data_IF_751120700977
#
_entry.id   IF_751120700977
#
_cell.length_a   1.000
_cell.length_b   1.000
_cell.length_c   1.000
_cell.angle_alpha   90.00
_cell.angle_beta   90.00
_cell.angle_gamma   90.00
#
_symmetry.space_group_name_H-M   'P 1'
#
loop_
_entity.id
_entity.type
_entity.pdbx_description
1 polymer ?
#
# COMPACT_ATOMS: atom_id res chain seq x y z
N UNK A 1 -77.77 47.14 14.05
CA UNK A 1 -76.19 47.07 12.89
C UNK A 1 -75.77 45.89 13.78
N UNK A 2 -75.79 44.71 12.96
CA UNK A 2 -75.25 43.36 13.04
C UNK A 2 -74.37 43.11 12.39
N UNK A 3 -73.33 43.27 13.16
CA UNK A 3 -71.86 42.75 12.33
C UNK A 3 -71.82 41.18 11.62
N UNK A 4 -71.62 41.17 10.66
CA UNK A 4 -71.54 39.54 10.41
C UNK A 4 -69.70 39.76 10.40
N UNK A 5 -69.74 38.51 11.24
CA UNK A 5 -68.51 37.42 11.33
C UNK A 5 -68.30 36.74 10.59
N UNK A 6 -67.66 37.66 9.07
CA UNK A 6 -67.16 36.82 7.61
C UNK A 6 -66.25 35.43 8.53
N UNK A 7 -66.85 34.18 8.43
CA UNK A 7 -65.83 32.91 8.50
C UNK A 7 -64.88 32.97 8.13
N UNK A 8 -63.71 32.94 8.94
CA UNK A 8 -62.08 32.76 8.77
C UNK A 8 -61.68 31.46 9.19
N UNK A 9 -62.47 30.50 9.24
CA UNK A 9 -62.19 28.96 9.93
C UNK A 9 -61.60 28.23 8.74
N UNK A 10 -61.37 28.73 7.37
CA UNK A 10 -60.52 28.02 6.77
C UNK A 10 -59.09 28.39 6.31
N UNK A 11 -58.86 29.69 6.96
CA UNK A 11 -57.30 29.77 6.73
C UNK A 11 -56.53 29.62 7.86
N UNK A 12 -57.37 29.12 8.68
CA UNK A 12 -56.50 28.69 9.96
C UNK A 12 -55.97 27.57 9.81
N UNK A 13 -57.06 26.51 9.30
CA UNK A 13 -56.67 24.92 8.91
C UNK A 13 -55.46 24.96 8.03
N UNK A 14 -55.55 25.94 7.16
CA UNK A 14 -54.20 25.98 6.09
C UNK A 14 -53.19 26.61 6.50
N UNK A 15 -53.04 27.14 7.39
CA UNK A 15 -52.05 27.81 8.16
C UNK A 15 -51.00 26.69 9.33
N UNK A 16 -52.49 26.27 9.93
CA UNK A 16 -51.50 24.85 10.85
C UNK A 16 -50.93 23.76 10.20
N UNK A 17 -51.59 23.02 8.81
CA UNK A 17 -51.08 22.27 7.98
C UNK A 17 -49.51 22.62 7.49
N UNK A 18 -49.54 23.93 7.12
CA UNK A 18 -48.24 24.54 6.72
C UNK A 18 -47.17 24.45 7.31
N UNK A 19 -48.06 24.74 9.11
CA UNK A 19 -47.02 24.77 10.29
C UNK A 19 -46.39 23.72 10.40
N UNK A 20 -47.28 22.81 10.84
CA UNK A 20 -47.09 21.18 10.47
C UNK A 20 -46.05 20.70 9.81
N UNK A 21 -46.25 20.73 8.57
CA UNK A 21 -45.05 20.09 7.11
C UNK A 21 -43.79 21.27 7.78
N UNK A 22 -44.00 22.21 7.65
CA UNK A 22 -42.57 23.19 8.16
C UNK A 22 -42.09 22.33 9.09
N UNK A 23 -42.05 22.32 10.01
CA UNK A 23 -42.12 21.50 11.77
C UNK A 23 -41.52 20.50 11.28
N UNK A 24 -42.16 19.57 10.55
CA UNK A 24 -41.71 18.31 9.95
C UNK A 24 -40.65 17.95 9.19
N UNK A 25 -41.00 19.06 8.47
CA UNK A 25 -39.28 19.19 7.44
C UNK A 25 -38.16 19.51 7.62
N UNK A 26 -38.44 20.36 8.71
CA UNK A 26 -36.67 21.28 9.68
C UNK A 26 -36.41 19.90 10.35
N UNK A 27 -37.59 18.97 11.19
CA UNK A 27 -37.12 17.92 12.06
C UNK A 27 -36.42 16.92 11.23
N UNK A 28 -36.98 16.16 9.60
CA UNK A 28 -35.82 15.06 9.44
C UNK A 28 -34.64 16.22 8.73
N UNK A 29 -34.75 17.07 8.18
CA UNK A 29 -33.78 17.84 8.44
C UNK A 29 -32.27 17.44 8.66
N UNK A 30 -32.64 17.73 10.48
CA UNK A 30 -31.73 17.64 11.76
C UNK A 30 -31.55 16.22 12.01
N UNK A 31 -32.85 15.16 11.84
CA UNK A 31 -32.20 13.64 11.72
C UNK A 31 -31.06 13.01 10.50
N UNK A 32 -31.35 13.62 9.42
CA UNK A 32 -30.82 13.03 8.37
C UNK A 32 -28.64 13.80 8.62
N UNK A 33 -28.94 15.12 9.03
CA UNK A 33 -27.85 15.47 9.36
C UNK A 33 -27.35 14.92 10.33
N UNK A 34 -27.69 15.06 11.48
CA UNK A 34 -27.15 14.07 12.53
C UNK A 34 -26.85 12.49 12.26
N UNK A 35 -27.37 11.93 11.21
CA UNK A 35 -26.68 10.42 11.34
C UNK A 35 -26.16 10.37 10.38
N UNK A 36 -26.05 11.61 9.09
CA UNK A 36 -24.74 11.56 8.48
C UNK A 36 -23.35 12.14 8.94
N UNK A 37 -23.66 12.99 10.00
CA UNK A 37 -22.62 13.18 10.67
C UNK A 37 -21.81 12.25 11.43
N UNK A 38 -23.11 11.18 12.52
CA UNK A 38 -22.44 10.12 13.11
C UNK A 38 -21.94 8.90 12.31
N UNK A 39 -22.54 8.58 10.76
CA UNK A 39 -22.03 7.60 10.05
C UNK A 39 -20.36 8.01 9.62
N UNK A 40 -20.13 9.64 9.24
CA UNK A 40 -18.93 10.16 9.31
C UNK A 40 -18.00 9.96 10.04
N UNK A 41 -18.19 10.01 11.21
CA UNK A 41 -17.43 9.87 11.97
C UNK A 41 -16.52 8.66 12.74
N UNK A 42 -18.24 7.69 12.05
CA UNK A 42 -18.20 6.61 12.85
C UNK A 42 -16.62 5.99 11.80
N UNK A 43 -16.77 6.25 9.85
CA UNK A 43 -16.60 5.72 9.08
C UNK A 43 -14.68 6.43 9.47
N UNK A 44 -14.34 7.20 9.99
CA UNK A 44 -13.45 7.98 10.23
C UNK A 44 -12.19 7.31 10.89
N UNK A 45 -13.14 6.70 12.19
CA UNK A 45 -12.61 6.34 13.41
C UNK A 45 -12.27 4.89 13.03
N UNK A 46 -13.08 4.32 12.21
CA UNK A 46 -12.64 2.85 11.69
C UNK A 46 -11.39 2.77 10.59
N UNK A 47 -11.14 3.94 10.03
CA UNK A 47 -10.29 3.56 9.12
C UNK A 47 -9.05 4.19 9.97
N UNK A 48 -9.09 5.13 11.10
CA UNK A 48 -8.18 5.48 11.68
C UNK A 48 -7.40 4.17 12.76
N UNK A 49 -8.69 3.42 13.03
CA UNK A 49 -8.20 2.38 13.83
C UNK A 49 -7.42 1.07 12.81
N UNK A 50 -7.96 1.00 11.67
CA UNK A 50 -7.14 0.40 10.55
C UNK A 50 -5.81 0.58 10.27
N UNK A 51 -5.66 2.00 9.86
CA UNK A 51 -4.33 2.34 10.20
C UNK A 51 -3.48 2.35 11.43
N UNK A 52 -3.21 2.64 12.41
CA UNK A 52 -3.17 2.45 13.97
C UNK A 52 -2.80 1.03 13.52
N UNK A 53 -3.38 0.19 13.04
CA UNK A 53 -3.18 -1.34 13.62
C UNK A 53 -2.48 -1.79 12.21
N UNK A 54 -2.10 -1.19 11.09
CA UNK A 54 -1.47 -1.90 9.94
C UNK A 54 -0.01 -1.04 10.10
N UNK A 55 -0.18 0.08 10.78
CA UNK A 55 1.37 0.44 11.48
C UNK A 55 1.90 -0.12 12.29
N UNK A 56 1.07 -1.51 13.75
CA UNK A 56 1.56 -2.11 14.77
C UNK A 56 1.90 -3.07 13.82
N UNK A 57 1.32 -3.38 12.67
CA UNK A 57 1.66 -4.97 11.98
C UNK A 57 3.01 -4.60 11.66
N UNK A 58 3.46 -3.66 10.47
CA UNK A 58 4.46 -3.43 10.04
C UNK A 58 5.90 -3.39 11.39
N UNK A 59 5.68 -2.78 12.66
CA UNK A 59 6.20 -2.90 13.65
C UNK A 59 6.88 -4.65 13.89
N UNK A 60 5.95 -5.04 14.30
CA UNK A 60 5.43 -6.47 14.27
C UNK A 60 6.65 -7.02 13.81
N UNK A 61 6.52 -7.34 12.26
CA UNK A 61 7.38 -7.88 10.94
C UNK A 61 8.49 -7.14 11.46
N UNK A 62 8.77 -5.95 11.26
CA UNK A 62 10.56 -5.44 11.93
C UNK A 62 11.03 -6.45 12.79
N UNK A 63 10.46 -6.38 14.16
CA UNK A 63 10.63 -7.08 15.45
C UNK A 63 11.03 -8.77 15.05
N UNK A 64 9.97 -9.45 14.41
CA UNK A 64 10.20 -10.54 13.50
C UNK A 64 11.58 -10.89 13.12
N UNK A 65 11.48 -10.22 12.07
CA UNK A 65 12.97 -9.88 10.65
C UNK A 65 14.41 -10.06 11.45
N UNK A 66 13.92 -9.08 12.70
CA UNK A 66 15.42 -8.57 13.54
C UNK A 66 15.69 -9.67 14.60
N UNK A 67 14.69 -10.53 15.05
CA UNK A 67 14.78 -11.62 15.87
C UNK A 67 14.78 -13.19 15.09
N UNK A 68 15.28 -13.22 13.69
CA UNK A 68 15.19 -14.15 12.98
C UNK A 68 16.72 -14.71 12.98
N UNK A 69 16.67 -16.40 13.05
CA UNK A 69 18.14 -16.90 13.12
C UNK A 69 17.47 -17.87 11.88
N UNK A 70 19.01 -18.10 11.49
CA UNK A 70 18.90 -19.57 10.44
C UNK A 70 17.73 -20.36 10.76
N UNK A 71 17.91 -20.80 11.90
CA UNK A 71 17.11 -22.08 12.94
C UNK A 71 15.77 -21.76 12.92
N UNK A 72 15.29 -20.04 13.17
CA UNK A 72 13.87 -19.93 13.46
C UNK A 72 13.47 -19.05 12.52
N UNK A 73 13.41 -19.59 11.25
CA UNK A 73 12.98 -18.27 10.12
C UNK A 73 11.19 -18.20 9.84
N UNK A 74 10.85 -17.32 9.97
CA UNK A 74 9.27 -16.81 10.14
C UNK A 74 8.92 -16.80 8.83
N UNK A 75 8.35 -17.73 8.77
CA UNK A 75 7.37 -17.41 6.78
C UNK A 75 6.43 -16.49 6.85
N UNK A 76 6.71 -15.78 5.83
CA UNK A 76 5.98 -14.44 4.99
C UNK A 76 5.16 -15.66 3.80
N UNK A 77 3.56 -15.03 3.55
CA UNK A 77 2.56 -14.07 4.48
C UNK A 77 2.18 -14.66 5.93
N UNK A 78 2.44 -13.97 6.56
CA UNK A 78 1.89 -13.95 7.86
C UNK A 78 0.53 -13.66 7.85
N UNK A 79 -0.43 -14.36 8.25
CA UNK A 79 -1.62 -13.80 8.52
C UNK A 79 -2.48 -14.38 9.66
N UNK A 80 -2.61 -13.62 10.75
CA UNK A 80 -2.85 -13.54 12.06
C UNK A 80 -4.02 -12.59 12.35
N UNK A 81 -4.38 -12.38 13.50
CA UNK A 81 -5.12 -11.60 13.79
C UNK A 81 -4.54 -10.65 14.89
N UNK A 82 -4.67 -9.18 15.06
CA UNK A 82 -4.16 -8.28 15.98
C UNK A 82 -5.06 -8.27 17.18
N UNK A 83 -4.58 -7.63 18.38
CA UNK A 83 -5.11 -7.59 19.55
C UNK A 83 -6.85 -6.79 19.61
N UNK A 84 -6.74 -6.02 18.72
CA UNK A 84 -8.07 -5.28 18.09
C UNK A 84 -9.29 -6.36 17.41
N UNK A 85 -9.02 -7.10 17.17
CA UNK A 85 -9.32 -8.29 16.21
C UNK A 85 -9.59 -8.05 15.05
N UNK A 86 -8.55 -7.31 14.28
CA UNK A 86 -8.57 -7.07 13.02
C UNK A 86 -7.47 -7.83 12.62
N UNK A 87 -7.82 -8.30 11.01
CA UNK A 87 -6.94 -9.44 10.25
C UNK A 87 -6.14 -8.91 9.66
N UNK A 88 -4.52 -9.49 9.79
CA UNK A 88 -3.70 -9.02 9.30
C UNK A 88 -3.44 -10.34 8.22
N UNK A 89 -2.55 -9.39 7.29
CA UNK A 89 -1.78 -10.33 6.11
C UNK A 89 -0.72 -9.72 5.80
N UNK A 90 0.50 -9.69 6.67
CA UNK A 90 1.66 -9.52 6.35
C UNK A 90 2.64 -10.06 5.28
N UNK A 91 2.90 -9.25 4.07
CA UNK A 91 4.26 -9.77 3.74
C UNK A 91 5.70 -9.11 3.37
N UNK A 92 6.08 -9.88 3.60
CA UNK A 92 7.91 -9.26 3.17
C UNK A 92 8.31 -9.54 1.90
N UNK A 93 8.87 -8.74 1.19
CA UNK A 93 9.47 -8.86 -0.42
C UNK A 93 10.93 -7.95 -0.40
N UNK A 94 11.72 -8.78 -0.39
CA UNK A 94 13.73 -8.05 -0.94
C UNK A 94 13.01 -7.71 -1.55
N UNK A 95 14.01 -6.06 -1.78
CA UNK A 95 14.31 -5.29 -2.95
C UNK A 95 15.68 -6.21 -3.69
N UNK A 96 16.34 -7.10 -3.05
CA UNK A 96 17.02 -7.95 -4.37
C UNK A 96 15.92 -8.58 -5.42
N UNK A 97 14.78 -8.89 -5.11
CA UNK A 97 13.77 -9.23 -5.81
C UNK A 97 13.19 -8.80 -7.18
N UNK A 98 13.45 -7.49 -7.05
CA UNK A 98 12.69 -6.07 -7.83
C UNK A 98 13.46 -6.10 -8.93
N UNK A 99 13.19 -4.98 -9.83
CA UNK A 99 13.82 -4.40 -10.60
C UNK A 99 14.04 -3.30 -10.28
N UNK A 100 15.94 -2.77 -10.83
CA UNK A 100 16.30 -1.22 -9.75
C UNK A 100 16.42 -0.33 -10.88
N UNK A 101 16.07 0.45 -10.92
CA UNK A 101 15.78 1.79 -11.69
C UNK A 101 16.88 2.42 -11.70
N UNK A 102 17.84 2.24 -10.82
CA UNK A 102 19.45 3.02 -11.03
C UNK A 102 20.19 1.76 -11.74
N UNK A 103 20.41 0.54 -11.62
CA UNK A 103 21.11 -0.28 -12.13
C UNK A 103 20.92 -1.80 -12.67
N UNK A 104 19.61 -2.13 -12.99
CA UNK A 104 18.79 -2.72 -14.02
C UNK A 104 19.54 -2.39 -15.19
N UNK A 105 19.74 -3.16 -15.80
CA UNK A 105 20.29 -3.69 -17.35
C UNK A 105 19.26 -3.23 -18.34
N UNK A 106 19.75 -2.39 -19.28
CA UNK A 106 18.51 -2.33 -20.17
C UNK A 106 17.64 -3.28 -20.91
N UNK A 107 18.41 -4.55 -20.95
CA UNK A 107 17.60 -5.67 -21.29
C UNK A 107 16.73 -6.05 -20.40
N UNK A 108 17.08 -6.26 -18.95
CA UNK A 108 15.88 -5.99 -17.98
C UNK A 108 14.72 -5.16 -17.58
N UNK A 109 15.33 -4.38 -17.77
CA UNK A 109 14.49 -2.72 -17.83
C UNK A 109 13.39 -3.20 -19.05
N UNK A 110 13.53 -3.44 -20.37
CA UNK A 110 12.88 -3.47 -21.82
C UNK A 110 11.64 -5.02 -21.16
N UNK A 111 12.67 -5.83 -20.88
CA UNK A 111 11.42 -6.92 -20.89
C UNK A 111 10.29 -6.87 -19.87
N UNK A 112 10.72 -6.24 -18.53
CA UNK A 112 10.23 -6.20 -17.63
C UNK A 112 8.73 -4.76 -18.29
N UNK A 113 8.91 -3.96 -18.62
CA UNK A 113 8.25 -2.90 -19.38
C UNK A 113 7.34 -3.65 -20.55
N UNK A 114 7.81 -3.82 -21.17
CA UNK A 114 7.39 -4.98 -22.58
C UNK A 114 6.47 -6.01 -21.68
N UNK A 115 6.62 -6.87 -20.89
CA UNK A 115 5.54 -7.33 -20.00
C UNK A 115 4.58 -7.05 -19.68
N UNK A 116 4.98 -5.67 -18.95
CA UNK A 116 3.58 -5.18 -17.95
C UNK A 116 2.87 -4.06 -18.88
N UNK A 117 3.53 -3.84 -20.48
CA UNK A 117 2.54 -3.08 -21.43
C UNK A 117 2.04 -3.34 -22.37
N UNK A 118 2.54 -4.87 -22.25
CA UNK A 118 1.90 -5.76 -23.56
C UNK A 118 2.97 -5.17 -25.33
N UNK A 119 3.83 -4.19 -24.94
CA UNK A 119 3.60 -3.56 -26.31
C UNK A 119 5.32 -3.33 -26.26
N UNK A 120 6.40 -4.06 -27.04
CA UNK A 120 7.58 -4.19 -26.96
C UNK A 120 8.15 -2.16 -27.54
N UNK A 121 7.23 -2.03 -27.99
CA UNK A 121 7.98 -0.51 -28.61
C UNK A 121 7.78 0.78 -27.22
N UNK A 122 6.34 0.62 -26.64
CA UNK A 122 6.24 0.95 -25.70
C UNK A 122 7.68 0.48 -24.14
N UNK A 123 7.47 -0.65 -24.03
CA UNK A 123 8.78 -0.61 -23.54
C UNK A 123 10.70 -0.53 -23.38
N UNK A 124 10.70 -0.19 -24.82
CA UNK A 124 11.53 0.18 -25.59
C UNK A 124 11.87 1.60 -24.82
N UNK A 125 10.88 2.72 -25.19
CA UNK A 125 10.59 3.89 -25.05
C UNK A 125 10.75 4.79 -23.49
N UNK A 126 10.15 3.54 -22.75
CA UNK A 126 10.31 3.50 -21.31
C UNK A 126 11.95 3.53 -20.77
N UNK A 127 12.25 2.48 -21.17
CA UNK A 127 13.57 2.07 -20.66
C UNK A 127 14.61 2.78 -21.06
N UNK A 128 14.55 3.79 -22.32
CA UNK A 128 15.80 4.55 -22.53
C UNK A 128 15.40 6.05 -22.14
N UNK A 129 13.99 6.22 -21.44
CA UNK A 129 13.64 7.35 -20.86
C UNK A 129 14.23 7.00 -19.30
N UNK A 130 14.24 6.02 -18.84
CA UNK A 130 14.93 5.33 -17.55
C UNK A 130 16.76 5.96 -17.64
N UNK A 131 16.61 5.04 -18.80
CA UNK A 131 18.74 5.14 -19.36
C UNK A 131 18.79 6.78 -19.15
N UNK A 132 18.16 7.74 -19.80
CA UNK A 132 18.76 8.64 -19.79
C UNK A 132 18.28 9.88 -18.83
N UNK A 133 17.30 9.44 -17.70
CA UNK A 133 17.37 10.23 -16.32
C UNK A 133 18.58 9.73 -15.41
N UNK A 134 18.93 8.55 -15.48
CA UNK A 134 20.66 8.28 -15.45
C UNK A 134 21.39 9.08 -15.77
N UNK A 135 21.59 9.49 -16.63
CA UNK A 135 22.85 10.31 -17.22
C UNK A 135 22.85 11.42 -16.69
N UNK A 136 24.44 11.65 -15.66
CA UNK A 136 24.75 13.14 -15.39
C UNK A 136 24.05 14.45 -16.33
N UNK A 137 23.16 15.23 -16.14
CA UNK A 137 22.88 15.86 -16.88
C UNK A 137 24.19 17.39 -16.92
N UNK A 138 24.88 17.18 -17.55
CA UNK A 138 25.83 18.45 -18.04
C UNK A 138 25.35 19.88 -17.95
N UNK A 139 24.71 20.27 -17.15
CA UNK A 139 24.10 21.89 -16.69
C UNK A 139 25.84 22.77 -16.41
N UNK A 140 25.75 23.52 -17.32
CA UNK A 140 27.30 24.29 -17.48
C UNK A 140 27.62 24.97 -15.57
N UNK A 141 29.22 24.75 -15.66
CA UNK A 141 30.13 25.34 -14.82
C UNK A 141 29.67 25.04 -12.99
N UNK A 142 28.92 23.82 -13.00
CA UNK A 142 29.36 23.16 -11.69
C UNK A 142 28.66 21.71 -12.05
N UNK A 143 29.29 20.67 -12.52
CA UNK A 143 28.93 19.37 -12.68
C UNK A 143 27.83 18.84 -11.78
N UNK A 144 26.77 18.31 -11.97
CA UNK A 144 26.11 17.23 -11.15
C UNK A 144 26.65 16.73 -10.43
N UNK A 145 26.47 16.35 -9.20
CA UNK A 145 27.05 15.46 -8.13
C UNK A 145 26.44 13.74 -9.13
N UNK A 146 27.28 12.83 -8.83
CA UNK A 146 26.81 11.43 -9.22
C UNK A 146 25.12 11.15 -8.68
N UNK A 147 25.06 11.65 -7.54
CA UNK A 147 23.42 11.57 -6.79
C UNK A 147 22.40 11.97 -7.71
N UNK A 148 22.75 13.20 -7.93
CA UNK A 148 21.73 13.63 -8.80
C UNK A 148 21.35 13.16 -10.07
N UNK A 149 21.75 12.30 -10.68
CA UNK A 149 21.65 11.63 -11.78
C UNK A 149 20.81 10.04 -11.14
N UNK A 150 20.58 9.80 -10.40
CA UNK A 150 19.70 8.88 -9.71
C UNK A 150 18.76 8.96 -9.23
N UNK A 151 17.30 7.87 -9.20
CA UNK A 151 15.99 7.27 -8.75
C UNK A 151 16.67 7.38 -7.29
N UNK A 152 16.11 8.44 -6.75
CA UNK A 152 16.08 8.51 -5.26
C UNK A 152 14.86 7.97 -4.56
N UNK A 153 13.41 7.96 -5.50
CA UNK A 153 12.37 6.86 -5.03
C UNK A 153 12.21 6.74 -6.04
N UNK A 154 11.34 5.29 -6.04
CA UNK A 154 10.51 4.78 -7.02
C UNK A 154 9.38 5.42 -7.41
N UNK A 155 8.63 6.55 -6.86
CA UNK A 155 8.05 7.75 -6.89
C UNK A 155 8.40 8.49 -8.34
N UNK A 156 9.78 8.93 -8.43
CA UNK A 156 9.67 9.46 -9.25
C UNK A 156 9.53 8.77 -10.96
N UNK A 157 9.36 8.14 -11.00
CA UNK A 157 9.01 7.16 -12.11
C UNK A 157 7.52 7.27 -13.19
N UNK A 158 6.86 8.29 -12.19
CA UNK A 158 5.58 9.14 -12.13
C UNK A 158 6.37 10.30 -13.30
N UNK A 159 7.15 10.43 -13.09
CA UNK A 159 7.50 11.63 -14.10
C UNK A 159 8.11 11.35 -15.75
N UNK A 160 8.35 10.44 -15.99
CA UNK A 160 8.63 9.67 -16.98
C UNK A 160 7.59 10.09 -18.85
N UNK A 161 7.81 10.29 -19.44
CA UNK A 161 6.87 10.60 -20.51
C UNK A 161 6.57 9.37 -20.55
N UNK A 162 5.03 9.42 -21.17
CA UNK A 162 4.59 7.96 -21.24
C UNK A 162 3.72 7.09 -20.00
N UNK A 163 4.51 7.48 -19.13
CA UNK A 163 4.07 6.71 -18.02
C UNK A 163 2.65 7.21 -17.68
N UNK A 164 1.45 6.33 -17.71
CA UNK A 164 0.34 6.48 -17.33
C UNK A 164 0.20 6.44 -15.73
N UNK A 165 -0.46 6.81 -14.82
CA UNK A 165 -1.27 6.97 -13.53
C UNK A 165 -1.38 4.93 -13.36
N UNK A 166 -1.98 4.36 -14.55
CA UNK A 166 -2.26 3.06 -14.54
C UNK A 166 -1.03 2.00 -14.34
N UNK A 167 -0.28 2.45 -15.33
CA UNK A 167 0.98 2.11 -15.96
C UNK A 167 2.22 2.21 -14.72
N UNK A 168 2.13 3.04 -13.89
CA UNK A 168 3.12 3.42 -13.07
C UNK A 168 2.53 3.02 -11.65
N UNK A 169 1.25 2.51 -10.99
CA UNK A 169 0.75 1.57 -10.05
C UNK A 169 1.21 0.62 -10.75
N UNK A 170 1.17 -0.22 -11.63
CA UNK A 170 1.36 -1.06 -11.97
C UNK A 170 2.70 -1.59 -11.64
N UNK A 171 3.58 -1.36 -11.79
CA UNK A 171 5.25 -1.12 -11.74
C UNK A 171 5.74 -0.92 -10.39
N UNK A 172 4.66 -0.29 -9.52
CA UNK A 172 5.26 0.39 -7.82
C UNK A 172 5.75 -0.75 -7.43
N UNK A 173 5.19 -2.09 -7.70
CA UNK A 173 5.40 -3.32 -6.56
C UNK A 173 6.22 -4.03 -6.63
N UNK A 174 6.60 -4.26 -8.27
CA UNK A 174 8.11 -4.26 -8.46
C UNK A 174 8.94 -3.90 -9.00
N UNK A 175 9.52 -2.73 -9.01
CA UNK A 175 10.54 -2.06 -9.11
C UNK A 175 11.53 -1.21 -7.61
N UNK A 176 12.27 -1.19 -7.93
CA UNK A 176 13.47 -0.70 -6.17
C UNK A 176 14.13 0.49 -7.06
N UNK A 177 14.80 1.28 -5.68
CA UNK A 177 16.12 1.76 -6.68
C UNK A 177 17.22 1.80 -5.23
N UNK A 178 17.11 0.38 -4.40
CA UNK A 178 17.62 -0.10 -3.16
C UNK A 178 18.80 -1.37 -3.87
N UNK A 179 18.21 -2.14 -4.86
CA UNK A 179 18.93 -3.61 -4.91
C UNK A 179 20.11 -3.27 -5.02
N UNK A 180 21.07 -2.81 -6.18
CA UNK A 180 22.04 -2.43 -6.55
C UNK A 180 22.46 -3.43 -7.54
N UNK A 181 21.26 -4.35 -8.25
CA UNK A 181 21.08 -5.18 -9.15
C UNK A 181 21.19 -5.12 -10.10
N UNK A 182 22.07 -4.93 -11.59
CA UNK A 182 21.35 -5.01 -12.60
C UNK A 182 20.31 -6.26 -13.17
N UNK A 183 20.37 -7.24 -12.60
CA UNK A 183 19.17 -8.25 -13.06
C UNK A 183 18.44 -8.63 -11.36
N UNK A 184 17.07 -8.95 -11.34
CA UNK A 184 16.54 -9.42 -9.78
C UNK A 184 16.96 -10.66 -9.48
N UNK A 185 16.75 -11.14 -8.31
CA UNK A 185 17.33 -12.26 -8.19
C UNK A 185 15.64 -12.53 -7.95
N UNK A 186 15.93 -14.04 -9.07
CA UNK A 186 14.64 -14.80 -9.25
C UNK A 186 14.06 -15.46 -8.48
N UNK A 187 15.25 -16.12 -7.46
CA UNK A 187 14.88 -16.54 -5.92
C UNK A 187 14.10 -15.89 -5.39
N UNK A 188 14.14 -14.66 -4.89
CA UNK A 188 13.63 -13.51 -4.02
C UNK A 188 12.78 -12.97 -4.66
N UNK A 189 12.04 -12.59 -5.80
CA UNK A 189 11.27 -12.35 -6.53
C UNK A 189 9.71 -12.41 -6.29
N UNK A 190 9.16 -11.88 -6.12
CA UNK A 190 7.85 -12.20 -6.22
C UNK A 190 6.98 -12.77 -7.08
N UNK A 191 6.05 -13.78 -6.87
CA UNK A 191 5.51 -14.06 -7.55
C UNK A 191 4.60 -13.79 -9.01
N UNK A 192 4.47 -12.90 -8.58
CA UNK A 192 3.29 -11.44 -9.53
C UNK A 192 4.40 -11.24 -10.12
N UNK A 193 6.15 -10.72 -10.31
CA UNK A 193 6.91 -10.80 -10.95
C UNK A 193 6.96 -11.73 -11.66
N UNK A 194 7.26 -12.63 -11.52
CA UNK A 194 7.80 -14.19 -12.07
C UNK A 194 7.01 -14.57 -12.86
N UNK A 195 5.50 -14.49 -12.60
CA UNK A 195 4.49 -14.38 -13.87
C UNK A 195 4.40 -13.53 -14.75
N UNK A 196 4.71 -11.96 -14.42
CA UNK A 196 4.83 -11.17 -15.50
C UNK A 196 6.05 -11.61 -16.04
N UNK A 197 6.90 -11.85 -16.07
CA UNK A 197 8.55 -12.12 -16.22
C UNK A 197 8.53 -13.14 -17.64
N UNK A 198 7.13 -13.98 -17.29
CA UNK A 198 7.20 -15.43 -17.94
C UNK A 198 8.36 -16.27 -17.16
N UNK A 199 8.61 -15.96 -15.43
CA UNK A 199 9.86 -17.42 -15.04
C UNK A 199 8.62 -18.23 -14.41
N UNK A 200 8.88 -19.64 -14.76
CA UNK A 200 8.66 -20.43 -13.44
C UNK A 200 9.17 -20.30 -12.46
N UNK A 201 8.57 -20.20 -11.55
CA UNK A 201 9.16 -20.46 -9.97
C UNK A 201 10.26 -21.83 -10.04
N UNK A 202 11.26 -21.55 -9.68
CA UNK A 202 12.40 -22.59 -9.58
C UNK A 202 11.64 -23.26 -8.55
N UNK A 203 11.19 -24.40 -7.90
CA UNK A 203 10.70 -25.39 -6.64
C UNK A 203 11.95 -25.62 -5.89
N UNK A 204 12.38 -24.58 -5.31
CA UNK A 204 13.70 -24.86 -4.45
C UNK A 204 12.67 -25.06 -2.78
N UNK A 205 13.19 -26.35 -2.48
CA UNK A 205 12.24 -26.75 -1.44
C UNK A 205 13.11 -25.75 -0.27
N UNK A 206 13.83 -25.08 -0.39
CA UNK A 206 14.27 -24.16 0.73
C UNK A 206 13.57 -22.94 0.83
N UNK A 207 13.11 -23.46 2.18
CA UNK A 207 12.35 -22.79 3.12
C UNK A 207 13.35 -21.11 3.38
N UNK A 208 13.60 -20.51 1.95
CA UNK A 208 14.22 -19.07 2.28
C UNK A 208 13.77 -17.85 3.74
N UNK A 209 14.45 -18.29 4.88
CA UNK A 209 14.34 -17.74 5.60
C UNK A 209 14.44 -16.06 5.85
N UNK A 210 13.82 -14.68 6.24
CA UNK A 210 14.20 -13.23 6.22
C UNK A 210 15.49 -13.43 5.86
N UNK A 211 16.07 -12.00 5.06
CA UNK A 211 17.37 -11.86 4.49
C UNK A 211 17.75 -11.32 6.45
N UNK A 212 19.06 -11.83 6.78
CA UNK A 212 19.82 -11.45 7.68
C UNK A 212 20.48 -10.07 7.60
N UNK A 213 20.16 -9.25 6.53
CA UNK A 213 20.77 -8.06 6.07
C UNK A 213 19.82 -7.48 5.08
N UNK A 214 20.22 -6.35 4.37
CA UNK A 214 19.49 -5.86 2.79
C UNK A 214 18.36 -4.80 3.61
N UNK A 215 17.42 -4.48 1.87
CA UNK A 215 16.54 -3.52 2.13
C UNK A 215 15.25 -4.70 2.12
N UNK A 216 13.70 -4.68 2.96
CA UNK A 216 12.91 -5.22 2.54
C UNK A 216 11.76 -4.34 2.48
N UNK A 217 10.66 -4.83 1.58
CA UNK A 217 9.23 -4.16 1.39
C UNK A 217 8.42 -4.83 2.37
N UNK A 218 8.02 -4.02 3.70
CA UNK A 218 7.20 -4.32 4.46
C UNK A 218 5.41 -4.10 4.23
N UNK A 219 4.93 -4.96 3.66
CA UNK A 219 2.92 -4.75 3.40
C UNK A 219 2.32 -5.41 4.23
N UNK A 220 1.68 -4.75 5.22
CA UNK A 220 0.37 -4.84 5.86
C UNK A 220 -0.67 -4.50 5.80
N UNK A 221 -1.54 -5.25 5.15
CA UNK A 221 -3.24 -5.53 4.79
C UNK A 221 -3.66 -5.91 5.88
N UNK A 222 -4.55 -4.47 6.24
CA UNK A 222 -5.49 -4.84 7.78
C UNK A 222 -6.83 -4.84 7.26
N UNK A 223 -7.78 -5.82 8.03
CA UNK A 223 -9.16 -6.00 7.74
C UNK A 223 -9.83 -5.57 9.13
N UNK A 224 -10.90 -4.51 9.15
CA UNK A 224 -11.15 -4.78 10.31
C UNK A 224 -12.83 -5.53 9.87
N UNK A 225 -13.22 -5.51 10.95
CA UNK A 225 -14.67 -6.50 11.16
C UNK A 225 -15.92 -5.57 10.37
N UNK A 226 -16.18 -4.14 10.59
CA UNK A 226 -16.71 -3.11 10.12
C UNK A 226 -16.96 -2.43 8.37
N UNK A 227 -15.50 -4.01 8.14
CA UNK A 227 -15.16 -3.36 6.65
C UNK A 227 -13.90 -2.57 6.35
N UNK A 228 -13.70 -1.23 6.87
CA UNK A 228 -12.77 -0.97 6.85
C UNK A 228 -11.09 -1.74 6.51
N UNK A 229 -10.66 -1.00 5.94
CA UNK A 229 -9.05 -1.68 5.29
C UNK A 229 -8.09 -0.48 4.89
N UNK A 230 -7.09 -1.20 5.49
CA UNK A 230 -6.05 -0.07 5.28
C UNK A 230 -4.63 -1.08 5.37
N UNK A 231 -3.93 -0.45 4.29
CA UNK A 231 -2.50 -1.02 3.88
C UNK A 231 -1.40 -0.08 4.00
N UNK A 232 -0.60 -0.78 4.80
CA UNK A 232 0.80 0.20 5.27
C UNK A 232 2.02 -0.32 4.30
N UNK A 233 2.33 0.17 3.52
CA UNK A 233 3.86 -0.34 3.11
C UNK A 233 4.91 0.70 3.70
N UNK A 234 5.75 -0.05 4.08
CA UNK A 234 7.03 0.21 4.52
C UNK A 234 8.85 -0.26 3.65
N UNK A 235 9.24 0.80 3.46
CA UNK A 235 10.53 -0.02 2.89
C UNK A 235 11.47 0.26 3.95
N UNK A 236 12.17 -0.93 4.61
CA UNK A 236 13.50 -1.17 5.66
C UNK A 236 14.09 -1.42 5.20
N UNK A 237 15.51 -0.67 5.93
CA UNK A 237 17.12 -1.42 5.62
C UNK A 237 17.21 -2.23 6.73
N UNK A 238 17.43 -3.13 6.96
CA UNK A 238 17.24 -3.83 8.04
C UNK A 238 19.19 -3.99 8.41
N UNK A 239 20.07 -3.74 8.00
CA UNK A 239 20.79 -2.46 8.11
C UNK A 239 21.47 -1.55 8.66
N UNK A 240 20.87 -1.22 9.95
CA UNK A 240 20.44 0.41 10.13
C UNK A 240 21.76 1.19 10.33
N UNK A 241 23.23 0.71 10.26
CA UNK A 241 24.11 1.63 10.45
C UNK A 241 24.25 2.55 11.82
N UNK A 242 25.15 3.05 11.89
CA UNK A 242 25.75 4.00 13.45
C UNK A 242 24.90 3.74 14.68
N UNK A 243 25.08 2.13 15.21
CA UNK A 243 24.45 1.44 16.29
C UNK A 243 22.53 1.26 16.06
N UNK A 244 22.05 1.55 14.89
CA UNK A 244 20.50 1.21 14.67
C UNK A 244 20.49 -0.32 14.12
N UNK A 245 19.95 -1.14 14.93
CA UNK A 245 19.45 -1.95 14.02
C UNK A 245 18.91 -2.09 12.59
N UNK A 246 18.15 -1.34 12.20
CA UNK A 246 16.71 -0.94 11.18
C UNK A 246 16.85 0.62 10.89
N UNK A 247 16.34 0.67 9.66
CA UNK A 247 16.12 2.67 9.61
C UNK A 247 15.21 2.18 8.22
N UNK A 248 13.59 2.94 8.58
CA UNK A 248 12.47 3.12 7.94
C UNK A 248 13.07 4.17 6.75
N UNK A 249 13.46 3.34 5.24
CA UNK A 249 13.16 4.36 4.58
C UNK A 249 12.23 5.13 3.83
N UNK A 250 11.18 4.49 3.27
CA UNK A 250 9.76 4.67 2.86
C UNK A 250 8.75 4.29 4.07
N UNK A 251 8.05 4.51 3.91
CA UNK A 251 6.63 5.12 4.61
C UNK A 251 5.15 5.27 3.85
N UNK A 252 4.78 4.44 3.28
CA UNK A 252 3.58 4.74 2.41
C UNK A 252 2.08 3.91 2.68
N UNK A 253 1.13 4.82 2.15
CA UNK A 253 -0.18 3.68 1.55
C UNK A 253 0.33 2.87 0.49
N UNK A 254 -0.32 1.81 0.40
CA UNK A 254 -0.25 0.93 -0.22
C UNK A 254 -1.78 0.50 -0.82
N UNK A 255 -1.50 0.65 -2.31
CA UNK A 255 -3.09 0.27 -3.19
C UNK A 255 -3.41 -1.09 -2.77
N UNK A 256 -4.95 -1.67 -3.04
CA UNK A 256 -5.67 -2.40 -2.76
C UNK A 256 -5.39 -3.02 -4.23
N UNK A 257 -4.73 -4.31 -4.31
CA UNK A 257 -4.98 -5.25 -5.79
C UNK A 257 -6.25 -5.99 -5.32
N UNK A 258 -6.53 -6.01 -6.43
CA UNK A 258 -7.98 -6.77 -7.34
C UNK A 258 -7.55 -8.08 -6.84
N UNK A 259 -6.55 -9.10 -7.12
CA UNK A 259 -6.13 -10.23 -5.83
C UNK A 259 -6.23 -10.31 -4.85
N UNK A 260 -5.94 -9.48 -4.08
CA UNK A 260 -5.74 -9.17 -2.75
C UNK A 260 -7.18 -9.23 -2.47
N UNK A 261 -8.46 -9.31 -3.30
CA UNK A 261 -9.79 -8.88 -2.51
C UNK A 261 -10.30 -10.69 -2.67
N UNK A 262 -9.37 -11.28 -3.59
CA UNK A 262 -9.96 -12.88 -3.40
C UNK A 262 -9.50 -13.78 -2.58
N UNK A 263 -8.60 -12.73 -1.32
CA UNK A 263 -8.20 -14.42 -0.49
C UNK A 263 -9.27 -13.80 0.95
N UNK A 264 -10.56 -14.66 0.58
CA UNK A 264 -11.12 -14.90 1.79
C UNK A 264 -10.10 -16.08 2.13
N UNK A 265 -9.75 -15.68 3.46
CA UNK A 265 -8.74 -16.78 4.52
C UNK A 265 -9.62 -17.09 5.83
N UNK A 266 -8.81 -18.55 6.33
CA UNK A 266 -9.28 -19.07 7.27
C UNK A 266 -8.92 -17.82 8.37
N UNK A 267 -9.50 -17.88 9.58
CA UNK A 267 -9.16 -16.95 10.85
C UNK A 267 -7.97 -17.74 11.30
N UNK A 268 -6.72 -16.84 11.17
CA UNK A 268 -5.49 -17.29 11.67
C UNK A 268 -5.39 -16.73 13.39
N UNK A 269 -3.96 -17.23 14.03
CA UNK A 269 -3.86 -17.64 15.14
C UNK A 269 -3.59 -16.11 15.54
N UNK A 270 -3.44 -15.81 16.69
CA UNK A 270 -3.13 -14.53 17.27
C UNK A 270 -1.35 -14.30 16.73
N UNK A 271 -1.13 -12.57 16.35
CA UNK A 271 -0.13 -12.28 15.84
C UNK A 271 1.08 -12.41 16.75
N UNK A 272 0.60 -12.10 17.67
CA UNK A 272 1.87 -12.61 19.32
C UNK A 272 2.13 -14.10 19.46
N UNK A 273 1.05 -14.90 19.06
CA UNK A 273 1.15 -15.82 19.56
C UNK A 273 2.06 -17.01 18.38
N UNK A 274 1.60 -16.74 17.21
CA UNK A 274 2.73 -16.86 16.31
C UNK A 274 4.25 -16.42 16.21
N UNK A 275 4.72 -15.47 16.91
CA UNK A 275 5.65 -14.74 17.25
C UNK A 275 6.48 -16.20 18.01
N UNK A 276 5.74 -16.45 19.01
CA UNK A 276 6.05 -17.05 20.77
C UNK A 276 6.36 -18.68 20.09
N UNK A 277 5.20 -19.07 18.90
CA UNK A 277 5.65 -20.61 18.26
C UNK A 277 6.89 -20.61 17.22
N UNK A 278 7.29 -19.39 17.02
CA UNK A 278 8.64 -19.11 16.34
C UNK A 278 9.67 -19.06 17.08
N UNK A 279 9.56 -18.59 18.56
CA UNK A 279 10.38 -18.56 19.77
C UNK A 279 10.94 -19.83 20.04
N UNK A 280 10.06 -20.89 20.08
CA UNK A 280 9.93 -22.32 20.84
C UNK A 280 10.35 -23.26 20.39
#
# INVERSE_FOLDING_TARGET
MRRSTARQSGFALVAVIWTLGLITLLGMAVIVGARYRTKTSSNYASVTAAEMAAESAVNLAIATALAATPERAVNFPLRCRLPGGERATITVEEEIGKIDLNTASPTALTRFFTALTGDQSRGMRITAQITEFRKPKAQGTLAATPAEARFTTVMQLDQLDGMSPRLFRAALRHVTVRSGRPEPDMEAASPALLRLLNVEPKHTNVKRGLPLGGSVTIRADISAADGARFIREALVSLEGGNGRPYVIREWRRGDIDLSDLRQDQPQGRACLQVREAAAS
#
